data_IF_011785381023
#
_entry.id   IF_011785381023
#
_cell.length_a   1.000
_cell.length_b   1.000
_cell.length_c   1.000
_cell.angle_alpha   90.00
_cell.angle_beta   90.00
_cell.angle_gamma   90.00
#
_symmetry.space_group_name_H-M   'P 1'
#
loop_
_entity.id
_entity.type
_entity.pdbx_description
1 polymer ?
#
# COMPACT_ATOMS: atom_id res chain seq x y z
N UNK A 1 -5.96 -14.85 -9.64
CA UNK A 1 -5.53 -15.05 -8.06
C UNK A 1 -5.10 -13.72 -8.23
N UNK A 2 -5.80 -12.41 -7.27
CA UNK A 2 -5.48 -11.61 -6.89
C UNK A 2 -4.02 -11.17 -6.61
N UNK A 3 -3.32 -10.43 -7.56
CA UNK A 3 -1.90 -10.48 -7.44
C UNK A 3 -1.55 -9.20 -6.60
N UNK A 4 -0.83 -9.71 -5.90
CA UNK A 4 0.02 -8.45 -4.17
C UNK A 4 0.88 -8.49 -4.86
N UNK A 5 1.63 -6.67 -4.09
CA UNK A 5 3.03 -6.56 -3.82
C UNK A 5 3.17 -6.45 -2.80
N UNK A 6 4.50 -6.64 -1.72
CA UNK A 6 4.82 -6.41 -0.62
C UNK A 6 6.15 -5.19 -0.81
N UNK A 7 6.47 -4.12 -0.53
CA UNK A 7 7.85 -2.97 -0.19
C UNK A 7 7.77 -3.27 1.16
N UNK A 8 8.97 -3.68 1.59
CA UNK A 8 9.58 -3.67 3.07
C UNK A 8 10.31 -2.33 3.47
N UNK A 9 10.10 -1.30 3.89
CA UNK A 9 11.15 -0.07 4.55
C UNK A 9 11.94 0.78 3.46
N UNK A 10 11.05 0.94 3.06
CA UNK A 10 11.79 2.05 1.97
C UNK A 10 12.60 3.22 2.28
N UNK A 11 13.30 2.83 2.20
CA UNK A 11 14.97 3.94 2.90
C UNK A 11 14.21 5.32 2.02
N UNK A 12 14.46 5.38 0.58
CA UNK A 12 14.12 6.48 -0.43
C UNK A 12 12.29 7.11 -0.45
N UNK A 13 12.05 7.76 -0.31
CA UNK A 13 10.63 8.39 -0.12
C UNK A 13 10.12 8.12 -1.58
N UNK A 14 10.78 8.78 -2.65
CA UNK A 14 10.81 8.77 -3.77
C UNK A 14 10.39 7.26 -4.83
N UNK A 15 10.40 5.94 -4.15
CA UNK A 15 10.97 4.97 -4.27
C UNK A 15 9.54 4.49 -4.62
N UNK A 16 8.75 4.81 -3.47
CA UNK A 16 7.25 4.43 -3.03
C UNK A 16 6.68 4.91 -4.47
N UNK A 17 6.54 5.82 -4.91
CA UNK A 17 5.69 6.50 -6.21
C UNK A 17 6.05 5.66 -7.32
N UNK A 18 7.33 5.36 -7.42
CA UNK A 18 8.10 4.83 -8.41
C UNK A 18 7.56 2.98 -8.38
N UNK A 19 7.73 2.11 -7.59
CA UNK A 19 6.82 0.95 -7.33
C UNK A 19 5.53 1.21 -7.07
N UNK A 20 4.94 2.03 -6.76
CA UNK A 20 3.04 2.42 -7.22
C UNK A 20 2.96 1.95 -8.75
N UNK A 21 3.62 3.32 -9.78
CA UNK A 21 3.61 3.36 -10.80
C UNK A 21 4.16 2.55 -11.82
N UNK A 22 4.64 1.57 -11.41
CA UNK A 22 5.19 0.49 -12.08
C UNK A 22 3.93 -1.23 -11.69
N UNK A 23 3.88 -0.90 -10.49
CA UNK A 23 3.44 -1.92 -9.97
C UNK A 23 1.90 -2.04 -9.90
N UNK A 24 0.92 -0.70 -10.11
CA UNK A 24 0.07 -0.72 -10.41
C UNK A 24 -1.22 -1.39 -11.67
N UNK A 25 -0.49 -1.56 -12.60
CA UNK A 25 -0.80 -2.11 -14.00
C UNK A 25 -1.30 -4.05 -13.46
N UNK A 26 -0.39 -4.31 -12.67
CA UNK A 26 -0.42 -5.85 -12.29
C UNK A 26 -0.38 -6.26 -11.00
N UNK A 27 -0.67 -5.39 -9.92
CA UNK A 27 -1.38 -6.06 -8.70
C UNK A 27 -2.70 -5.41 -8.10
N UNK A 28 -2.95 -5.63 -7.50
CA UNK A 28 -4.89 -5.58 -6.72
C UNK A 28 -4.46 -4.55 -5.76
N UNK A 29 -3.11 -5.41 -5.16
CA UNK A 29 -3.13 -4.94 -3.64
C UNK A 29 -1.54 -4.57 -3.50
N UNK A 30 -0.81 -3.21 -3.20
CA UNK A 30 0.55 -2.71 -3.10
C UNK A 30 0.29 -2.73 -1.33
N UNK A 31 1.21 -3.69 -0.74
CA UNK A 31 1.26 -3.18 1.06
C UNK A 31 2.80 -2.48 1.55
N UNK A 32 3.15 -1.21 2.01
CA UNK A 32 4.18 -1.24 2.72
C UNK A 32 4.44 -1.38 3.98
N UNK A 33 5.22 -2.06 4.09
CA UNK A 33 5.75 -2.38 5.78
C UNK A 33 7.03 -1.70 5.94
N UNK A 34 6.53 -1.30 7.81
CA UNK A 34 8.20 -0.87 7.69
C UNK A 34 8.11 -0.47 9.36
N UNK A 35 9.27 -0.06 10.11
CA UNK A 35 8.77 0.92 11.31
C UNK A 35 8.52 1.91 10.99
N UNK A 36 7.49 2.34 12.24
CA UNK A 36 6.75 3.91 12.14
C UNK A 36 7.57 5.26 11.48
N UNK A 37 8.99 4.54 12.16
CA UNK A 37 9.82 6.18 12.34
C UNK A 37 10.49 6.24 10.68
N UNK A 38 10.28 4.96 10.04
CA UNK A 38 10.59 5.04 8.62
C UNK A 38 9.83 4.92 7.47
N UNK A 39 8.24 5.25 7.87
CA UNK A 39 7.26 4.83 7.49
C UNK A 39 6.88 6.86 7.38
N UNK A 40 6.82 7.46 6.47
CA UNK A 40 6.77 9.03 5.80
C UNK A 40 5.36 9.79 5.76
N UNK A 41 4.81 10.34 6.41
CA UNK A 41 3.54 10.46 5.75
C UNK A 41 2.73 10.74 4.59
N UNK A 42 3.85 10.70 3.54
CA UNK A 42 3.27 11.24 2.37
C UNK A 42 3.12 9.70 1.80
N UNK A 43 3.43 8.07 2.42
CA UNK A 43 2.85 7.38 1.87
C UNK A 43 1.78 6.91 1.13
N UNK A 44 0.66 7.52 2.40
CA UNK A 44 -0.98 7.45 2.04
C UNK A 44 -0.88 8.21 0.93
N UNK A 45 -0.76 9.59 0.59
CA UNK A 45 -1.05 10.05 -0.64
C UNK A 45 -0.21 9.50 -1.77
N UNK A 46 0.53 8.63 -1.97
CA UNK A 46 1.54 8.03 -3.01
C UNK A 46 0.49 6.36 -3.60
N UNK A 47 -0.07 5.85 -2.24
CA UNK A 47 -0.81 4.74 -2.64
C UNK A 47 -2.38 5.16 -3.27
N UNK A 48 -2.72 6.32 -2.63
CA UNK A 48 -4.02 6.92 -2.84
C UNK A 48 -3.86 7.40 -4.13
N UNK A 49 -2.98 7.62 -5.16
CA UNK A 49 -2.95 7.74 -6.12
C UNK A 49 -3.14 6.92 -7.26
N UNK A 50 -2.75 5.42 -7.37
CA UNK A 50 -3.17 4.38 -7.61
C UNK A 50 -4.23 3.45 -6.94
N UNK A 51 -4.65 3.56 -5.79
CA UNK A 51 -5.41 2.45 -5.31
C UNK A 51 -7.04 3.44 -4.91
N UNK A 52 -8.00 2.69 -4.80
CA UNK A 52 -9.04 3.22 -4.76
C UNK A 52 -9.28 3.31 -3.13
N UNK A 53 -9.03 2.61 -2.31
CA UNK A 53 -8.71 2.33 -0.80
C UNK A 53 -7.29 2.40 -0.23
N UNK A 54 -7.35 3.15 0.72
CA UNK A 54 -6.10 3.28 1.96
C UNK A 54 -6.52 2.55 3.18
N UNK A 55 -5.64 1.63 3.49
CA UNK A 55 -5.81 1.51 4.52
C UNK A 55 -4.47 0.81 5.74
N UNK A 56 -4.78 1.06 7.20
CA UNK A 56 -3.54 1.46 7.69
C UNK A 56 -3.52 0.19 8.93
N UNK A 57 -2.60 -0.54 9.44
CA UNK A 57 -2.77 -1.87 10.26
C UNK A 57 -2.49 -0.96 11.59
N UNK A 58 -2.83 -1.66 12.62
CA UNK A 58 -2.33 -0.97 14.12
C UNK A 58 -0.98 -1.77 14.20
N UNK A 59 -0.39 -0.34 14.76
CA UNK A 59 0.99 -0.61 15.11
C UNK A 59 1.10 -1.69 15.79
N UNK A 60 2.52 -1.95 15.68
CA UNK A 60 2.86 -3.45 16.79
C UNK A 60 4.63 -4.13 17.11
N UNK A 61 4.81 -3.55 17.43
CA UNK A 61 6.41 -3.51 18.02
C UNK A 61 7.25 -1.96 17.19
N UNK A 62 6.25 -1.23 17.27
CA UNK A 62 7.22 0.18 16.42
C UNK A 62 7.10 0.20 14.92
N UNK A 63 6.50 -0.93 14.02
CA UNK A 63 6.14 -1.71 12.94
C UNK A 63 4.52 -1.32 12.45
N UNK A 64 3.98 -0.85 11.16
CA UNK A 64 2.95 -0.82 10.41
C UNK A 64 3.05 -1.38 9.57
N UNK A 65 1.58 -1.31 8.67
CA UNK A 65 1.38 -1.84 7.24
C UNK A 65 0.64 -0.91 6.84
N UNK A 66 0.78 -0.08 5.51
CA UNK A 66 0.01 0.42 5.02
C UNK A 66 -0.48 -0.02 3.75
N UNK A 67 -2.12 -0.15 2.84
CA UNK A 67 -2.14 -1.14 2.16
C UNK A 67 -3.09 -0.29 1.39
N UNK A 68 -2.34 0.21 -0.26
CA UNK A 68 -3.35 0.42 -1.43
C UNK A 68 -3.94 -0.79 -1.93
N UNK A 69 -5.26 -0.43 -2.02
CA UNK A 69 -6.68 -1.87 -2.81
C UNK A 69 -7.39 -1.29 -3.58
N UNK A 70 -7.61 -1.74 -4.01
CA UNK A 70 -8.46 -1.58 -5.79
C UNK A 70 -9.58 -2.88 -5.57
N UNK A 71 -10.74 -3.15 -4.75
CA UNK A 71 -11.67 -4.15 -5.25
C UNK A 71 -12.02 -4.56 -6.35
N UNK A 72 -11.73 -5.98 -6.92
CA UNK A 72 -12.47 -6.32 -8.12
C UNK A 72 -14.57 -5.75 -8.12
N UNK A 73 -14.64 -4.96 -8.81
CA UNK A 73 -16.09 -4.45 -8.87
C UNK A 73 -16.83 -5.66 -8.75
N UNK A 74 -16.96 -6.67 -8.27
CA UNK A 74 -17.39 -8.03 -8.52
C UNK A 74 -17.48 -8.47 -6.92
N UNK A 75 -16.51 -7.73 -5.62
CA UNK A 75 -16.52 -8.30 -4.44
C UNK A 75 -17.22 -7.21 -4.05
N UNK A 76 -18.56 -7.45 -4.15
CA UNK A 76 -20.01 -6.48 -3.11
C UNK A 76 -19.61 -6.90 -1.47
N UNK A 77 -19.23 -6.05 -0.89
CA UNK A 77 -19.80 -6.48 0.30
C UNK A 77 -21.11 -6.78 0.80
N UNK A 78 -21.23 -7.59 0.32
CA UNK A 78 -22.57 -8.18 0.71
C UNK A 78 -22.94 -7.45 2.76
N UNK A 79 -23.78 -6.31 2.56
CA UNK A 79 -24.61 -5.30 4.00
C UNK A 79 -25.59 -6.17 3.97
#
# INVERSE_FOLDING_TARGET
MPAKALLISPKAQAAVADYVAALRPVVDEFMVVGRDKHLFRGINAELARGFERVDVSPGRYKSRMIIGSTPESGMGFST
#
